data_IF_287338835101
#
_entry.id   IF_287338835101
#
_cell.length_a   1.000
_cell.length_b   1.000
_cell.length_c   1.000
_cell.angle_alpha   90.00
_cell.angle_beta   90.00
_cell.angle_gamma   90.00
#
_symmetry.space_group_name_H-M   'P 1'
#
loop_
_entity.id
_entity.type
_entity.pdbx_description
1 polymer ?
#
# COMPACT_ATOMS: atom_id res chain seq x y z
N UNK A 1 -4.06 -9.09 -11.17
CA UNK A 1 -4.58 -9.30 -10.19
C UNK A 1 -5.42 -10.51 -10.91
N UNK A 2 -5.42 -11.95 -10.57
CA UNK A 2 -6.18 -12.56 -11.42
C UNK A 2 -7.68 -13.60 -10.35
N UNK A 3 -8.68 -13.26 -10.40
CA UNK A 3 -9.58 -13.74 -9.93
C UNK A 3 -10.76 -14.13 -10.20
N UNK A 4 -11.47 -14.96 -10.20
CA UNK A 4 -13.02 -15.37 -11.28
C UNK A 4 -14.13 -14.82 -10.79
N UNK A 5 -14.26 -13.91 -9.53
CA UNK A 5 -14.88 -13.00 -9.32
C UNK A 5 -14.72 -11.87 -9.40
N UNK A 6 -15.30 -11.27 -10.37
CA UNK A 6 -15.13 -10.09 -11.13
C UNK A 6 -15.44 -8.86 -9.87
N UNK A 7 -16.31 -8.78 -9.14
CA UNK A 7 -16.63 -7.93 -8.12
C UNK A 7 -15.51 -8.11 -7.01
N UNK A 8 -14.75 -9.11 -6.73
CA UNK A 8 -13.78 -9.28 -5.48
C UNK A 8 -13.02 -8.79 -6.63
N UNK A 9 -12.16 -9.24 -7.49
CA UNK A 9 -11.51 -8.80 -8.41
C UNK A 9 -10.91 -7.14 -8.49
N UNK A 10 -12.27 -6.47 -9.19
CA UNK A 10 -12.59 -4.99 -8.52
C UNK A 10 -11.95 -4.46 -7.34
N UNK A 11 -12.20 -5.08 -6.41
CA UNK A 11 -12.41 -4.45 -5.28
C UNK A 11 -10.94 -4.23 -4.48
N UNK A 12 -10.15 -5.59 -4.72
CA UNK A 12 -9.51 -5.57 -4.33
C UNK A 12 -7.89 -4.60 -5.71
N UNK A 13 -8.66 -5.12 -6.85
CA UNK A 13 -7.66 -3.66 -7.51
C UNK A 13 -7.83 -2.22 -7.48
N UNK A 14 -8.70 -2.02 -6.60
CA UNK A 14 -8.93 -0.41 -6.19
C UNK A 14 -8.32 -0.10 -4.77
N UNK A 15 -8.11 -1.23 -3.95
CA UNK A 15 -7.49 -0.93 -2.84
C UNK A 15 -5.66 -0.77 -3.28
N UNK A 16 -5.33 -1.85 -4.45
CA UNK A 16 -3.46 -1.92 -4.79
C UNK A 16 -3.63 -0.35 -5.74
N UNK A 17 -4.54 -0.17 -6.70
CA UNK A 17 -4.40 0.95 -7.05
C UNK A 17 -4.50 2.21 -6.32
N UNK A 18 -4.93 2.50 -4.47
CA UNK A 18 -4.49 3.65 -4.20
C UNK A 18 -3.91 3.26 -3.22
N UNK A 19 -2.56 2.47 -3.60
CA UNK A 19 -1.40 1.81 -2.81
C UNK A 19 -0.18 2.45 -3.97
N UNK A 20 -1.13 3.01 -5.21
CA UNK A 20 0.43 3.50 -6.06
C UNK A 20 0.84 2.07 -7.12
N UNK A 21 0.23 1.21 -6.95
CA UNK A 21 0.69 0.27 -8.64
C UNK A 21 -0.52 0.14 -9.39
N UNK A 22 0.16 0.12 -10.42
CA UNK A 22 -0.39 -0.37 -11.83
C UNK A 22 -1.09 -1.83 -11.26
N UNK A 23 -2.13 -1.95 -11.92
CA UNK A 23 -3.54 -3.02 -12.17
C UNK A 23 -3.95 -3.56 -13.13
N UNK A 24 -3.47 -5.09 -13.71
CA UNK A 24 -4.29 -5.26 -15.06
C UNK A 24 -4.96 -6.31 -14.36
N UNK A 25 -6.16 -6.65 -15.12
CA UNK A 25 -7.43 -7.62 -14.59
C UNK A 25 -7.13 -8.72 -15.34
N UNK A 26 -7.34 -10.05 -14.74
CA UNK A 26 -7.93 -11.25 -15.40
C UNK A 26 -8.84 -11.84 -14.57
N UNK A 27 -9.80 -12.12 -15.05
CA UNK A 27 -11.33 -13.06 -14.69
C UNK A 27 -11.26 -14.64 -14.83
N UNK A 28 -10.18 -14.86 -15.96
CA UNK A 28 -9.83 -16.36 -17.20
C UNK A 28 -8.05 -16.68 -16.76
N UNK A 29 -8.01 -18.02 -17.25
CA UNK A 29 -6.91 -18.37 -17.55
C UNK A 29 -5.98 -17.88 -19.18
N UNK A 30 -6.86 -17.78 -19.92
CA UNK A 30 -6.34 -17.50 -20.99
C UNK A 30 -6.08 -15.84 -21.25
N UNK A 31 -6.68 -14.92 -20.52
CA UNK A 31 -6.28 -13.42 -20.12
C UNK A 31 -5.43 -13.72 -19.20
N UNK A 32 -4.67 -14.37 -18.16
CA UNK A 32 -3.73 -14.25 -17.25
C UNK A 32 -3.07 -14.37 -18.08
N UNK A 33 -2.72 -15.78 -19.11
CA UNK A 33 -1.77 -15.91 -19.78
C UNK A 33 -1.26 -14.63 -20.57
N UNK A 34 -2.21 -14.01 -21.75
CA UNK A 34 -1.99 -13.01 -22.03
C UNK A 34 -1.37 -12.06 -21.46
N UNK A 35 -1.78 -11.53 -20.34
CA UNK A 35 -1.30 -10.54 -19.70
C UNK A 35 0.04 -10.72 -19.05
N UNK A 36 0.19 -11.59 -18.75
CA UNK A 36 2.03 -12.37 -17.89
C UNK A 36 2.62 -12.10 -18.91
N UNK A 37 2.53 -12.81 -20.16
CA UNK A 37 3.71 -12.93 -21.24
C UNK A 37 3.48 -11.28 -21.86
N UNK A 38 2.62 -10.71 -22.20
CA UNK A 38 2.50 -9.59 -22.65
C UNK A 38 3.36 -8.23 -22.16
N UNK A 39 3.12 -8.08 -20.67
CA UNK A 39 4.14 -7.30 -19.86
C UNK A 39 4.73 -7.29 -19.05
N UNK A 40 5.18 -8.91 -18.51
CA UNK A 40 5.71 -9.74 -17.80
C UNK A 40 5.63 -8.66 -16.13
N UNK A 41 4.78 -8.42 -15.33
CA UNK A 41 4.09 -7.65 -14.50
C UNK A 41 5.23 -7.99 -12.81
N UNK A 42 5.47 -7.09 -12.58
CA UNK A 42 6.50 -7.25 -11.00
C UNK A 42 5.58 -8.38 -9.51
N UNK A 43 4.62 -8.23 -9.92
CA UNK A 43 3.88 -9.52 -9.26
C UNK A 43 2.15 -9.89 -9.56
N UNK A 44 2.08 -11.05 -9.54
CA UNK A 44 0.39 -11.28 -9.52
C UNK A 44 -0.21 -12.35 -8.32
N UNK A 45 -1.08 -11.24 -7.73
CA UNK A 45 -1.97 -11.65 -6.97
C UNK A 45 -3.38 -12.89 -7.74
N UNK A 46 -2.95 -13.96 -7.50
CA UNK A 46 -3.52 -15.41 -7.94
C UNK A 46 -4.65 -15.72 -7.05
N UNK A 47 -5.95 -15.68 -7.61
CA UNK A 47 -6.74 -16.44 -6.95
C UNK A 47 -6.47 -18.30 -6.84
N UNK A 48 -6.66 -18.93 -5.50
CA UNK A 48 -6.91 -20.25 -5.57
C UNK A 48 -8.13 -20.52 -6.91
N UNK A 49 -9.26 -20.19 -7.20
CA UNK A 49 -10.42 -20.18 -7.10
C UNK A 49 -10.18 -20.11 -8.98
N UNK A 50 -9.61 -19.42 -9.34
CA UNK A 50 -9.50 -19.67 -10.83
C UNK A 50 -9.25 -20.30 -11.88
N UNK A 51 -10.48 -20.63 -12.52
CA UNK A 51 -9.93 -21.62 -13.40
C UNK A 51 -10.05 -21.43 -14.62
N UNK A 52 -9.22 -22.92 -15.83
CA UNK A 52 -9.57 -24.26 -15.44
C UNK A 52 -8.60 -24.92 -14.30
N UNK A 53 -7.48 -23.31 -14.03
CA UNK A 53 -6.71 -23.68 -13.31
C UNK A 53 -6.44 -23.98 -11.59
N UNK A 54 -7.19 -24.60 -10.75
CA UNK A 54 -7.14 -24.87 -9.40
C UNK A 54 -5.69 -24.48 -8.95
N UNK A 55 -5.62 -23.44 -8.29
CA UNK A 55 -4.12 -22.38 -8.56
C UNK A 55 -2.69 -23.32 -8.21
N UNK A 56 -2.70 -24.32 -8.42
CA UNK A 56 -1.56 -24.90 -8.20
C UNK A 56 -0.84 -25.54 -9.57
N UNK A 57 -0.99 -26.13 -10.77
CA UNK A 57 -0.99 -25.90 -11.72
C UNK A 57 -0.25 -25.06 -12.07
N UNK A 58 -0.99 -23.66 -12.12
CA UNK A 58 -1.01 -22.31 -12.91
C UNK A 58 0.73 -22.09 -12.35
N UNK A 59 0.77 -22.26 -11.24
CA UNK A 59 2.42 -21.80 -11.01
C UNK A 59 3.21 -22.68 -11.00
N UNK A 60 3.39 -23.68 -10.90
CA UNK A 60 4.61 -24.84 -11.88
C UNK A 60 4.45 -24.32 -13.44
N UNK A 61 3.36 -24.27 -14.12
CA UNK A 61 3.38 -23.73 -15.57
C UNK A 61 4.01 -22.43 -15.44
N UNK A 62 3.53 -21.17 -14.97
CA UNK A 62 4.31 -20.45 -15.06
C UNK A 62 5.75 -20.12 -14.56
N UNK A 63 5.90 -21.10 -13.76
CA UNK A 63 7.68 -21.06 -13.12
C UNK A 63 8.17 -22.19 -14.27
N UNK A 64 7.83 -22.63 -14.95
CA UNK A 64 8.64 -23.39 -15.95
C UNK A 64 8.91 -22.44 -16.99
N UNK A 65 8.22 -21.24 -17.82
CA UNK A 65 8.09 -20.46 -18.25
C UNK A 65 9.58 -19.31 -17.69
N UNK A 66 11.06 -19.38 -18.19
CA UNK A 66 11.94 -18.63 -17.33
C UNK A 66 11.67 -17.27 -17.67
N UNK A 67 10.82 -16.56 -18.88
CA UNK A 67 10.70 -14.89 -18.80
C UNK A 67 9.34 -14.89 -17.58
N UNK A 68 8.84 -15.78 -17.22
CA UNK A 68 7.99 -15.26 -16.09
C UNK A 68 8.70 -15.70 -14.99
N UNK A 69 9.91 -15.56 -14.53
CA UNK A 69 10.77 -16.42 -13.38
C UNK A 69 10.89 -15.62 -12.21
N UNK A 70 11.22 -13.96 -13.02
CA UNK A 70 11.13 -13.15 -11.97
C UNK A 70 9.85 -12.49 -11.65
N UNK A 71 8.45 -12.64 -12.02
CA UNK A 71 7.43 -12.63 -11.70
C UNK A 71 7.17 -12.92 -9.96
N UNK A 72 6.98 -12.09 -9.53
CA UNK A 72 6.38 -12.03 -7.90
C UNK A 72 4.55 -13.31 -7.63
N UNK A 73 4.67 -14.25 -7.41
CA UNK A 73 3.10 -14.78 -7.22
C UNK A 73 2.89 -15.19 -6.00
N UNK A 74 1.52 -14.29 -5.37
CA UNK A 74 1.44 -13.94 -4.36
C UNK A 74 0.00 -14.71 -4.37
N UNK A 75 -0.29 -15.71 -3.95
CA UNK A 75 -1.71 -16.52 -3.54
C UNK A 75 -2.89 -16.07 -3.00
N UNK A 76 -4.34 -16.14 -3.19
CA UNK A 76 -4.65 -15.28 -2.09
C UNK A 76 -5.93 -16.52 -2.15
N UNK A 77 -6.62 -16.81 -1.08
CA UNK A 77 -7.31 -17.38 -0.59
C UNK A 77 -8.41 -17.47 0.53
N UNK A 78 -9.81 -18.04 1.09
CA UNK A 78 -9.71 -18.06 1.76
C UNK A 78 -9.22 -18.73 3.18
N UNK A 79 -9.04 -18.35 4.25
CA UNK A 79 -8.59 -18.58 5.84
C UNK A 79 -8.80 -20.17 5.93
N UNK A 80 -9.84 -20.82 5.35
CA UNK A 80 -10.31 -22.40 5.51
C UNK A 80 -9.29 -22.81 4.97
N UNK A 81 -8.99 -22.47 3.63
CA UNK A 81 -7.96 -23.12 2.94
C UNK A 81 -6.14 -23.15 2.52
N UNK A 82 -5.56 -22.55 4.45
CA UNK A 82 -4.78 -22.26 4.51
C UNK A 82 -3.42 -23.45 3.89
N UNK A 83 -3.93 -24.46 4.10
CA UNK A 83 -3.04 -25.60 3.61
C UNK A 83 -2.72 -25.37 2.15
N UNK A 84 -3.75 -25.10 1.62
CA UNK A 84 -3.41 -25.32 -0.11
C UNK A 84 -2.55 -23.89 -0.23
N UNK A 85 -3.26 -22.76 0.50
CA UNK A 85 -1.91 -21.49 0.57
C UNK A 85 -0.77 -21.54 0.63
N UNK A 86 -0.43 -22.67 1.79
CA UNK A 86 1.24 -23.36 2.30
C UNK A 86 1.90 -24.04 0.79
N UNK A 87 1.06 -24.79 0.71
CA UNK A 87 1.29 -25.78 -0.28
C UNK A 87 1.72 -24.98 -1.82
N UNK A 88 1.49 -24.10 -2.21
CA UNK A 88 1.71 -23.44 -3.19
C UNK A 88 2.91 -22.23 -2.49
N UNK A 89 3.86 -22.40 -1.70
CA UNK A 89 4.41 -21.75 -1.76
C UNK A 89 5.92 -22.82 -1.99
N UNK A 90 5.57 -24.15 -1.73
CA UNK A 90 6.69 -25.31 -1.95
C UNK A 90 6.58 -25.41 -3.84
N UNK A 91 5.29 -25.11 -4.69
CA UNK A 91 5.23 -24.93 -6.10
C UNK A 91 5.96 -23.67 -6.76
N UNK A 92 6.54 -22.64 -6.15
CA UNK A 92 7.05 -21.66 -6.43
C UNK A 92 6.53 -20.36 -5.91
N UNK A 93 5.02 -20.18 -5.56
CA UNK A 93 4.46 -19.30 -5.25
C UNK A 93 5.42 -18.52 -4.25
N UNK A 94 5.43 -17.19 -3.97
CA UNK A 94 6.67 -16.23 -3.46
C UNK A 94 5.81 -16.35 -2.07
N UNK A 95 4.82 -15.66 -1.90
CA UNK A 95 3.83 -15.39 -0.35
C UNK A 95 2.64 -16.00 -0.86
N UNK A 96 1.38 -15.75 0.07
CA UNK A 96 0.17 -15.86 0.32
C UNK A 96 -0.40 -15.06 0.84
N UNK A 97 -1.37 -14.42 0.73
CA UNK A 97 -2.83 -13.56 1.46
C UNK A 97 -4.19 -14.43 2.17
N UNK A 98 -4.11 -14.62 3.29
CA UNK A 98 -5.83 -15.08 3.51
C UNK A 98 -7.14 -13.83 3.35
N UNK A 99 -8.11 -13.87 3.02
CA UNK A 99 -9.49 -13.63 2.88
C UNK A 99 -10.16 -13.91 4.21
N UNK A 100 -10.53 -12.98 5.32
CA UNK A 100 -10.71 -11.00 4.76
C UNK A 100 -9.43 -10.82 4.28
N UNK A 101 -9.33 -10.58 3.65
CA UNK A 101 -8.10 -9.37 3.44
C UNK A 101 -7.97 -8.16 4.08
N UNK A 102 -6.61 -8.42 4.96
CA UNK A 102 -6.53 -6.95 5.67
C UNK A 102 -5.70 -6.19 4.53
N UNK A 103 -5.90 -4.80 4.68
CA UNK A 103 -5.23 -4.11 3.74
C UNK A 103 -3.77 -3.60 3.94
N UNK A 104 -3.06 -3.78 5.32
CA UNK A 104 -1.96 -4.02 6.04
C UNK A 104 -1.51 -4.73 5.66
N UNK A 105 -2.24 -6.12 5.81
CA UNK A 105 -1.32 -7.38 5.61
C UNK A 105 -0.73 -7.59 3.94
N UNK A 106 -1.89 -7.16 3.30
CA UNK A 106 -1.87 -7.39 1.98
C UNK A 106 -0.93 -6.02 1.58
N UNK A 107 -0.73 -4.68 2.24
CA UNK A 107 0.52 -3.63 1.52
C UNK A 107 1.82 -4.13 2.57
N UNK A 108 2.11 -4.78 3.60
CA UNK A 108 3.35 -5.36 3.52
C UNK A 108 3.84 -6.52 2.98
N UNK A 109 2.63 -7.48 2.31
CA UNK A 109 2.87 -8.62 1.48
C UNK A 109 3.85 -8.12 0.14
N UNK A 110 3.01 -7.30 -0.37
CA UNK A 110 3.42 -6.20 -1.60
C UNK A 110 4.61 -5.30 -1.40
N UNK A 111 5.07 -5.20 -0.64
CA UNK A 111 6.41 -4.08 -0.15
C UNK A 111 7.33 -5.25 -0.22
N UNK A 112 7.30 -6.48 0.69
CA UNK A 112 7.92 -7.35 1.24
C UNK A 112 8.77 -8.09 -0.70
N UNK A 113 7.32 -8.26 -1.50
CA UNK A 113 7.98 -9.03 -2.85
C UNK A 113 8.25 -8.22 -3.64
N UNK A 114 7.61 -6.79 -3.76
CA UNK A 114 8.19 -5.67 -5.07
C UNK A 114 9.03 -5.23 -5.10
N UNK A 115 9.40 -4.13 -3.65
CA UNK A 115 9.89 -2.95 -3.68
C UNK A 115 11.03 -3.57 -3.37
N UNK A 116 12.66 -3.09 -3.51
CA UNK A 116 13.77 -3.01 -3.16
C UNK A 116 13.90 -2.42 -1.84
N UNK A 117 13.16 -1.28 -1.68
CA UNK A 117 13.27 -0.91 0.48
C UNK A 117 12.02 -1.24 0.78
N UNK A 118 11.73 -2.44 0.90
CA UNK A 118 9.93 -2.50 1.80
C UNK A 118 9.62 -1.54 3.04
N UNK A 119 8.58 -0.76 2.96
CA UNK A 119 8.42 -0.15 3.88
C UNK A 119 7.56 -0.96 5.15
N UNK A 120 7.62 -1.01 6.52
CA UNK A 120 6.35 -1.43 7.06
C UNK A 120 5.11 -0.78 7.41
N UNK A 121 5.18 0.21 7.88
CA UNK A 121 3.73 1.16 7.39
C UNK A 121 2.56 1.67 6.63
N UNK A 122 1.65 1.33 6.47
CA UNK A 122 0.84 1.43 5.30
C UNK A 122 0.99 2.92 5.29
N UNK A 123 1.05 3.91 3.61
CA UNK A 123 1.40 5.19 3.44
C UNK A 123 0.10 5.08 1.97
N UNK A 124 -0.71 5.98 2.56
CA UNK A 124 -1.55 6.57 1.74
C UNK A 124 -1.34 7.82 0.98
N UNK A 125 -1.92 8.18 -0.01
CA UNK A 125 -2.12 9.67 -0.76
C UNK A 125 -2.72 10.24 -0.22
N UNK A 126 -2.43 11.43 0.85
CA UNK A 126 -3.32 12.55 0.77
C UNK A 126 -3.45 14.30 0.48
N UNK A 127 -4.47 14.45 0.54
CA UNK A 127 -4.41 16.04 0.39
C UNK A 127 -5.31 16.88 1.21
N UNK A 128 -4.51 17.10 2.46
CA UNK A 128 -5.31 17.83 3.05
C UNK A 128 -4.24 19.08 3.90
N UNK A 129 -4.81 20.50 4.52
CA UNK A 129 -4.06 21.44 4.83
C UNK A 129 -3.18 21.01 5.98
N UNK A 130 -2.06 21.36 6.16
CA UNK A 130 -1.78 20.96 7.57
C UNK A 130 -0.71 22.23 7.95
N UNK A 131 -0.22 22.85 9.04
CA UNK A 131 0.45 23.72 9.79
C UNK A 131 1.81 23.14 10.42
N UNK A 132 3.24 23.17 9.58
CA UNK A 132 4.05 22.56 10.98
C UNK A 132 4.96 23.86 11.65
N UNK A 133 5.05 23.93 12.70
CA UNK A 133 5.40 24.79 13.85
C UNK A 133 6.68 24.65 14.44
N UNK A 134 7.12 25.59 14.50
CA UNK A 134 9.06 25.15 15.37
C UNK A 134 8.77 26.47 15.81
N UNK A 135 8.85 26.52 16.80
CA UNK A 135 9.41 27.76 18.02
C UNK A 135 8.17 28.69 17.82
N UNK A 136 8.60 30.12 17.21
CA UNK A 136 7.48 31.22 16.79
C UNK A 136 7.46 31.42 15.49
N UNK A 137 7.29 30.30 14.49
CA UNK A 137 7.74 30.57 12.97
C UNK A 137 6.47 28.86 12.96
N UNK A 138 5.45 29.36 12.13
CA UNK A 138 4.41 28.27 11.55
C UNK A 138 4.17 28.67 10.29
N UNK A 139 4.04 27.70 9.39
CA UNK A 139 3.84 27.70 8.18
C UNK A 139 2.97 26.70 7.84
N UNK A 140 2.29 27.37 6.61
CA UNK A 140 0.66 26.33 6.31
C UNK A 140 1.30 26.14 4.78
N UNK A 141 0.95 24.58 4.73
CA UNK A 141 1.22 23.87 3.70
C UNK A 141 0.35 22.57 3.51
N UNK A 142 0.37 21.91 2.69
CA UNK A 142 -0.16 20.71 2.35
C UNK A 142 0.57 19.17 3.19
N UNK A 143 -0.24 18.22 3.58
CA UNK A 143 -0.10 17.36 3.25
C UNK A 143 0.20 16.25 2.54
N UNK A 144 1.13 15.36 1.77
CA UNK A 144 0.79 14.50 0.39
C UNK A 144 0.53 13.14 1.07
N UNK A 145 1.39 12.61 1.62
CA UNK A 145 1.28 11.16 2.18
C UNK A 145 1.12 11.13 3.21
N UNK A 146 0.36 10.18 4.26
CA UNK A 146 0.19 9.73 5.70
C UNK A 146 0.71 8.28 5.68
N UNK A 147 0.98 7.94 7.21
CA UNK A 147 1.39 6.73 7.30
C UNK A 147 1.31 6.91 8.94
N UNK A 148 0.63 5.92 9.63
CA UNK A 148 0.84 5.71 11.24
C UNK A 148 2.17 6.10 11.66
N UNK A 149 3.29 6.60 11.09
CA UNK A 149 4.11 6.95 12.35
C UNK A 149 4.94 8.22 11.41
N UNK A 150 4.19 8.56 10.23
CA UNK A 150 4.89 9.88 10.06
C UNK A 150 3.69 10.77 8.87
N UNK A 151 4.24 11.90 8.56
CA UNK A 151 3.49 12.59 7.39
C UNK A 151 4.76 13.46 6.26
N UNK A 152 3.89 13.58 4.85
CA UNK A 152 4.51 14.13 4.21
C UNK A 152 4.58 15.49 4.00
N UNK A 153 4.91 16.65 4.39
CA UNK A 153 4.81 17.81 3.67
C UNK A 153 5.08 18.58 2.46
N UNK A 154 4.30 18.91 1.81
CA UNK A 154 4.89 19.20 0.24
C UNK A 154 5.66 20.81 0.38
N UNK A 155 6.62 21.36 0.53
CA UNK A 155 7.23 22.19 1.16
C UNK A 155 8.22 22.95 0.06
N UNK A 156 8.70 24.47 -0.14
CA UNK A 156 9.74 24.73 -0.93
C UNK A 156 11.04 25.35 -0.31
N UNK A 157 10.16 25.03 1.17
CA UNK A 157 11.12 25.72 2.27
C UNK A 157 10.88 24.34 3.44
N UNK A 158 12.14 23.33 3.54
CA UNK A 158 11.36 22.15 4.18
C UNK A 158 12.51 23.04 5.74
N UNK A 159 11.85 22.84 6.96
CA UNK A 159 13.20 22.73 8.33
C UNK A 159 14.11 21.74 8.18
N UNK A 160 15.51 22.14 8.73
CA UNK A 160 16.47 21.55 8.78
C UNK A 160 16.16 20.01 9.31
N UNK A 161 16.71 19.01 9.01
CA UNK A 161 16.83 17.65 9.66
C UNK A 161 17.33 17.40 11.09
N UNK A 162 16.29 16.61 11.52
CA UNK A 162 16.03 16.85 13.57
C UNK A 162 15.74 17.85 13.98
N UNK A 163 15.18 18.53 13.29
CA UNK A 163 13.97 19.47 13.85
C UNK A 163 13.25 19.12 14.71
N UNK A 164 12.83 19.16 16.29
CA UNK A 164 11.55 18.85 16.62
C UNK A 164 10.05 20.05 16.10
N UNK A 165 9.24 19.77 15.61
CA UNK A 165 8.26 20.63 15.33
C UNK A 165 7.22 19.96 15.64
N UNK A 166 6.22 20.95 15.57
CA UNK A 166 4.13 20.64 16.08
C UNK A 166 3.97 20.31 14.72
N UNK A 167 2.96 19.37 14.50
CA UNK A 167 2.16 19.20 13.41
C UNK A 167 0.63 19.22 13.26
N UNK A 168 0.29 20.63 13.35
CA UNK A 168 -1.44 20.65 12.94
C UNK A 168 -2.07 20.18 11.31
N UNK A 169 -2.62 18.92 11.95
CA UNK A 169 -3.58 18.17 10.74
C UNK A 169 -4.75 18.69 10.29
N UNK A 170 -5.17 19.38 9.47
CA UNK A 170 -6.69 20.28 9.20
C UNK A 170 -7.54 18.91 8.58
N UNK A 171 -7.92 18.07 9.36
CA UNK A 171 -8.80 16.92 9.26
C UNK A 171 -10.11 17.19 9.51
N UNK A 172 -10.90 16.27 8.99
CA UNK A 172 -12.51 16.22 9.44
C UNK A 172 -12.89 15.90 10.22
N UNK A 173 -12.43 16.27 11.36
CA UNK A 173 -12.50 15.88 12.80
C UNK A 173 -13.39 17.09 13.75
N UNK A 174 -13.90 16.78 15.00
CA UNK A 174 -14.38 17.63 15.80
C UNK A 174 -13.03 18.27 16.63
N UNK A 175 -12.02 17.96 16.90
CA UNK A 175 -10.61 18.16 17.63
C UNK A 175 -9.41 18.26 16.45
N UNK A 176 -8.90 19.37 16.41
CA UNK A 176 -7.50 20.12 16.26
C UNK A 176 -6.48 18.57 16.56
N UNK A 177 -5.66 17.87 15.39
CA UNK A 177 -5.35 16.79 15.53
C UNK A 177 -3.80 17.77 15.60
N UNK A 178 -2.86 18.16 16.57
CA UNK A 178 -1.73 18.78 16.97
C UNK A 178 -0.63 17.66 17.49
N UNK A 179 0.70 17.38 16.27
CA UNK A 179 1.35 16.21 16.81
C UNK A 179 2.44 16.47 16.92
N UNK A 180 3.38 16.09 17.51
CA UNK A 180 4.97 16.51 18.17
C UNK A 180 5.68 15.03 16.52
N UNK A 181 6.71 16.40 16.53
CA UNK A 181 7.19 15.27 14.68
C UNK A 181 8.72 15.63 14.79
N UNK A 182 9.65 14.90 14.21
CA UNK A 182 10.71 15.28 14.00
C UNK A 182 11.02 14.97 12.47
N UNK A 183 11.76 16.00 11.91
CA UNK A 183 11.91 16.34 10.80
C UNK A 183 12.92 14.80 10.34
N UNK A 184 12.69 13.84 9.84
CA UNK A 184 13.19 12.77 9.26
C UNK A 184 14.40 12.93 8.26
N UNK A 185 13.66 13.89 6.86
CA UNK A 185 14.55 14.41 6.06
C UNK A 185 13.88 15.20 5.18
N UNK A 186 14.63 15.53 4.52
CA UNK A 186 14.09 16.73 3.45
C UNK A 186 14.38 16.31 2.00
N UNK A 187 13.52 16.70 0.96
CA UNK A 187 13.68 16.55 -0.37
C UNK A 187 13.94 17.79 -1.13
N UNK A 188 14.53 18.73 -1.30
CA UNK A 188 15.05 20.07 -1.56
C UNK A 188 14.05 20.46 -3.52
N UNK A 189 13.79 21.34 -3.60
CA UNK A 189 13.13 21.42 -5.17
C UNK A 189 14.22 21.62 -6.19
N UNK A 190 14.38 20.80 -6.67
CA UNK A 190 14.82 20.90 -8.12
C UNK A 190 13.93 20.90 -9.19
N UNK A 191 14.44 21.45 -10.14
CA UNK A 191 14.05 22.05 -11.26
C UNK A 191 13.52 21.04 -12.30
N UNK A 192 14.55 19.97 -12.01
CA UNK A 192 14.64 18.95 -13.07
C UNK A 192 13.97 17.64 -12.49
N UNK A 193 13.67 17.30 -11.24
CA UNK A 193 13.27 16.27 -10.58
C UNK A 193 11.56 15.71 -10.72
N UNK A 194 11.05 15.28 -11.23
CA UNK A 194 9.23 15.04 -11.18
C UNK A 194 9.07 14.65 -9.34
N UNK A 195 9.72 14.78 -8.38
CA UNK A 195 9.57 14.96 -7.13
C UNK A 195 9.27 15.84 -5.98
N UNK A 196 8.09 15.83 -5.89
CA UNK A 196 7.66 16.85 -4.98
C UNK A 196 8.53 17.05 -3.96
N UNK A 197 9.08 18.57 -3.68
CA UNK A 197 9.93 19.32 -2.83
C UNK A 197 8.82 19.03 -1.33
N UNK A 198 9.77 18.93 -0.08
CA UNK A 198 9.67 18.93 1.05
C UNK A 198 9.90 17.92 2.05
N UNK A 199 9.13 17.56 3.29
CA UNK A 199 10.08 17.20 4.34
C UNK A 199 9.27 16.15 4.79
N UNK A 200 9.89 14.62 5.27
CA UNK A 200 9.40 13.51 5.63
C UNK A 200 9.14 14.07 7.33
N UNK A 201 8.04 14.08 7.98
CA UNK A 201 7.77 14.14 9.40
C UNK A 201 7.81 13.08 9.89
N UNK A 202 8.45 12.56 11.12
CA UNK A 202 8.63 10.94 12.13
C UNK A 202 7.28 11.73 12.98
N UNK A 203 6.43 11.12 13.22
CA UNK A 203 5.73 11.50 14.29
C UNK A 203 6.79 10.78 15.84
N UNK A 204 6.43 11.83 17.18
CA UNK A 204 7.10 11.48 18.12
C UNK A 204 5.96 11.41 19.41
N UNK A 205 6.23 10.76 20.93
CA UNK A 205 5.20 10.64 21.80
C UNK A 205 3.72 10.26 21.37
N UNK A 206 3.12 10.21 20.22
CA UNK A 206 1.96 9.84 19.55
C UNK A 206 1.22 8.28 20.85
N UNK A 207 0.06 9.41 21.64
CA UNK A 207 -0.38 8.74 22.58
C UNK A 207 -1.45 7.22 21.68
N UNK A 208 -1.73 5.93 22.12
CA UNK A 208 -2.46 4.98 21.77
C UNK A 208 -3.44 5.13 20.96
N UNK A 209 -4.29 5.81 21.37
CA UNK A 209 -5.62 6.77 20.65
C UNK A 209 -5.39 7.36 19.76
N UNK A 210 -4.74 7.85 19.22
CA UNK A 210 -4.56 8.83 18.32
C UNK A 210 -3.87 7.90 17.20
N UNK A 211 -3.06 6.94 17.60
CA UNK A 211 -2.39 6.24 16.86
C UNK A 211 -3.32 5.00 15.91
N UNK A 212 -4.24 4.79 17.01
CA UNK A 212 -5.04 3.89 16.60
C UNK A 212 -6.07 4.53 15.72
N UNK A 213 -6.59 5.75 15.83
CA UNK A 213 -6.96 6.64 14.90
C UNK A 213 -6.75 6.63 13.55
N UNK A 214 -4.92 7.02 13.72
CA UNK A 214 -4.54 7.42 12.50
C UNK A 214 -4.60 5.84 11.56
N UNK A 215 -4.52 4.90 11.92
CA UNK A 215 -4.57 3.86 12.01
C UNK A 215 -5.86 3.82 10.61
N UNK A 216 -6.82 3.32 11.73
CA UNK A 216 -8.47 3.43 11.15
C UNK A 216 -8.73 4.23 10.15
N UNK A 217 -8.30 6.05 10.19
CA UNK A 217 -8.54 6.33 9.40
C UNK A 217 -7.40 6.18 7.60
N UNK A 218 -6.73 5.47 7.75
CA UNK A 218 -5.49 5.19 6.73
C UNK A 218 -6.49 3.89 6.32
N UNK A 219 -6.48 2.64 6.77
CA UNK A 219 -7.01 1.73 6.48
C UNK A 219 -8.55 2.43 5.52
N UNK A 220 -9.54 2.87 6.50
CA UNK A 220 -10.85 3.98 5.58
C UNK A 220 -10.34 4.43 4.61
N UNK A 221 -9.83 5.31 4.40
CA UNK A 221 -9.37 6.04 2.71
C UNK A 221 -8.89 4.69 1.92
N UNK A 222 -7.96 3.92 2.43
CA UNK A 222 -7.75 2.96 1.41
C UNK A 222 -9.00 1.78 0.74
N UNK A 223 -9.89 1.55 1.70
CA UNK A 223 -11.06 1.26 1.11
C UNK A 223 -12.02 1.78 0.70
N UNK A 224 -12.29 3.47 0.91
CA UNK A 224 -13.23 3.65 0.74
C UNK A 224 -14.78 3.76 1.07
N UNK A 225 -15.77 5.10 0.69
CA UNK A 225 -16.60 4.49 1.26
C UNK A 225 -17.90 3.46 0.43
N UNK A 226 -19.05 2.76 1.85
CA UNK A 226 -19.54 1.56 0.99
C UNK A 226 -18.77 -0.12 1.06
N UNK A 227 -18.27 0.43 2.26
CA UNK A 227 -17.31 -0.99 2.58
C UNK A 227 -17.70 -1.81 3.80
N UNK A 228 -18.83 -1.04 4.04
CA UNK A 228 -19.37 -2.03 5.52
C UNK A 228 -20.05 -3.68 4.67
N UNK A 229 -19.47 -5.13 5.25
CA UNK A 229 -20.51 -6.21 5.46
C UNK A 229 -19.96 -7.33 4.70
N UNK A 230 -18.61 -7.33 3.66
CA UNK A 230 -18.50 -8.82 2.75
C UNK A 230 -16.86 -8.95 2.69
N UNK A 231 -16.43 -8.74 3.98
CA UNK A 231 -15.05 -9.78 4.31
C UNK A 231 -15.35 -11.19 5.15
#
# INVERSE_FOLDING_TARGET
MADPDPKRCLRLASIVKRLDYNVFLASNSPDLTRITLGIIPHALLLDLDMPPVAGQPSIEAMRANRSLAIMKIISVGDKARLKELEASISRGANAYVTRPISPTELYRTLQKQIEPRPRNFLRIRVLFKSTVISGTTGRASFATALSEQGIFIRTLKPFPVGSRVKVALDLPSPKPIVLDAEVLYAIPAEPDKLIDPGMGLKFVDMGSDIQAGMRKFIEEQLMGEGWEGIL
#
